data_IF_296736521860
#
_entry.id   IF_296736521860
#
_cell.length_a   1.000
_cell.length_b   1.000
_cell.length_c   1.000
_cell.angle_alpha   90.00
_cell.angle_beta   90.00
_cell.angle_gamma   90.00
#
_symmetry.space_group_name_H-M   'P 1'
#
loop_
_entity.id
_entity.type
_entity.pdbx_description
1 polymer ?
#
# COMPACT_ATOMS: atom_id res chain seq x y z
N UNK A 1 6.66 4.57 5.27
CA UNK A 1 6.01 5.74 5.97
C UNK A 1 4.68 6.79 4.90
N UNK A 2 4.35 5.88 4.07
CA UNK A 2 3.47 6.83 3.34
C UNK A 2 2.21 6.42 3.97
N UNK A 3 1.86 4.98 3.75
CA UNK A 3 1.11 3.95 4.17
C UNK A 3 0.59 4.06 6.18
N UNK A 4 1.89 3.94 6.63
CA UNK A 4 1.51 3.31 8.33
C UNK A 4 2.08 4.34 8.86
N UNK A 5 2.63 5.68 8.40
CA UNK A 5 3.18 6.82 8.98
C UNK A 5 4.34 6.76 9.62
N UNK A 6 5.33 7.40 10.38
CA UNK A 6 6.60 7.21 10.79
C UNK A 6 6.70 7.17 12.55
N UNK A 7 6.80 5.79 12.62
CA UNK A 7 7.02 5.33 13.79
C UNK A 7 8.14 5.26 14.60
N UNK A 8 9.14 6.59 14.31
CA UNK A 8 10.24 6.98 15.12
C UNK A 8 9.68 8.16 15.52
N UNK A 9 8.91 8.92 14.57
CA UNK A 9 8.49 10.42 15.43
C UNK A 9 7.70 9.98 16.39
N UNK A 10 6.72 8.94 15.78
CA UNK A 10 5.32 8.23 16.80
C UNK A 10 5.72 8.31 18.31
N UNK A 11 6.83 7.56 18.35
CA UNK A 11 8.11 7.32 19.14
C UNK A 11 8.77 8.35 20.27
N UNK A 12 9.43 9.54 19.88
CA UNK A 12 10.20 10.12 20.13
C UNK A 12 9.98 11.85 20.13
N UNK A 13 8.58 11.90 19.41
CA UNK A 13 7.80 13.49 19.09
C UNK A 13 6.41 13.06 19.65
N UNK A 14 6.07 14.04 20.39
CA UNK A 14 4.57 14.32 21.14
C UNK A 14 3.49 14.14 20.18
N UNK A 15 3.58 14.71 19.04
CA UNK A 15 3.18 15.49 17.67
C UNK A 15 3.28 14.43 16.23
N UNK A 16 2.24 13.60 15.86
CA UNK A 16 2.45 13.13 14.58
C UNK A 16 1.20 13.43 14.43
N UNK A 17 1.34 13.42 12.50
CA UNK A 17 0.36 12.82 11.91
C UNK A 17 -0.60 11.77 11.75
N UNK A 18 -1.41 11.56 11.63
CA UNK A 18 -2.24 10.45 11.73
C UNK A 18 -1.95 9.90 10.19
N UNK A 19 -1.47 8.43 10.41
CA UNK A 19 -1.45 7.80 9.05
C UNK A 19 -1.87 7.74 8.28
N UNK A 20 -2.39 7.25 6.92
CA UNK A 20 -3.23 6.50 5.78
C UNK A 20 -3.80 5.34 6.29
N UNK A 21 -3.04 4.40 7.11
CA UNK A 21 -3.66 3.13 7.54
C UNK A 21 -4.77 3.56 8.89
N UNK A 22 -3.96 4.64 9.86
CA UNK A 22 -4.55 5.03 11.35
C UNK A 22 -5.93 5.33 11.12
N UNK A 23 -6.07 6.39 9.92
CA UNK A 23 -7.39 7.03 9.68
C UNK A 23 -8.50 6.11 8.86
N UNK A 24 -8.35 5.20 7.84
CA UNK A 24 -9.25 3.75 7.93
C UNK A 24 -8.99 3.10 9.51
N UNK A 25 -8.27 2.66 10.15
CA UNK A 25 -8.61 1.91 11.41
C UNK A 25 -9.55 2.38 12.03
N UNK A 26 -9.35 3.80 12.31
CA UNK A 26 -10.20 4.84 13.15
C UNK A 26 -11.48 4.87 12.18
N UNK A 27 -12.08 5.06 11.34
CA UNK A 27 -13.24 5.16 10.86
C UNK A 27 -13.76 3.64 10.50
N UNK A 28 -12.81 2.71 10.00
CA UNK A 28 -13.54 1.28 10.50
C UNK A 28 -13.91 0.63 12.12
N UNK A 29 -12.78 1.34 13.06
CA UNK A 29 -13.00 0.46 14.27
C UNK A 29 -14.12 1.47 14.32
N UNK A 30 -14.76 3.42 14.58
CA UNK A 30 -15.80 3.40 15.15
C UNK A 30 -16.95 3.06 14.59
N UNK A 31 -17.15 2.77 12.92
CA UNK A 31 -17.98 2.32 12.33
C UNK A 31 -18.65 0.73 12.73
N UNK A 32 -17.94 -0.06 13.18
CA UNK A 32 -18.05 -1.31 13.24
C UNK A 32 -18.95 -1.67 14.80
N UNK A 33 -19.29 -0.43 15.73
CA UNK A 33 -20.11 -0.26 16.76
C UNK A 33 -20.97 0.58 17.12
N UNK A 34 -21.46 1.77 15.78
CA UNK A 34 -22.72 2.22 15.92
C UNK A 34 -23.71 2.34 14.34
N UNK A 35 -24.57 2.43 14.56
CA UNK A 35 -25.16 2.61 13.83
C UNK A 35 -25.93 3.84 13.13
N UNK A 36 -24.95 4.93 13.73
CA UNK A 36 -25.16 6.17 13.54
C UNK A 36 -24.15 6.60 11.73
N UNK A 37 -24.78 7.65 11.14
CA UNK A 37 -24.06 8.05 9.81
C UNK A 37 -22.60 8.54 10.40
N UNK A 38 -21.57 8.71 9.10
CA UNK A 38 -20.54 8.85 9.47
C UNK A 38 -20.77 10.06 9.48
N UNK A 39 -19.64 10.96 10.70
CA UNK A 39 -19.38 12.17 10.14
C UNK A 39 -18.78 12.59 9.36
N UNK A 40 -18.39 14.25 9.22
CA UNK A 40 -18.62 15.06 8.21
C UNK A 40 -16.83 14.56 8.13
N UNK A 41 -16.26 14.63 9.81
CA UNK A 41 -14.89 14.57 9.46
C UNK A 41 -14.17 13.11 9.28
N UNK A 42 -15.03 12.46 9.42
CA UNK A 42 -14.77 10.43 8.84
C UNK A 42 -14.88 10.90 7.48
N UNK A 43 -15.88 11.15 6.42
CA UNK A 43 -15.56 11.43 5.66
C UNK A 43 -14.35 12.44 4.76
N UNK A 44 -13.64 13.13 5.04
CA UNK A 44 -12.70 14.36 4.94
C UNK A 44 -11.69 12.95 5.27
N UNK A 45 -11.27 12.34 6.53
CA UNK A 45 -10.30 11.45 6.39
C UNK A 45 -10.38 10.50 5.69
N UNK A 46 -11.36 9.68 5.27
CA UNK A 46 -11.90 9.49 4.11
C UNK A 46 -11.19 9.54 2.73
N UNK A 47 -11.48 10.27 2.32
CA UNK A 47 -11.03 11.23 1.34
C UNK A 47 -9.10 11.49 1.02
N UNK A 48 -8.83 11.70 2.12
CA UNK A 48 -7.30 11.99 2.28
C UNK A 48 -6.76 10.45 2.55
N UNK A 49 -7.29 9.46 3.25
CA UNK A 49 -6.77 8.27 2.78
C UNK A 49 -6.76 7.76 1.36
N UNK A 50 -8.23 7.71 1.00
CA UNK A 50 -8.32 7.50 -0.53
C UNK A 50 -7.21 8.05 -1.50
N UNK A 51 -6.77 9.16 -1.82
CA UNK A 51 -6.19 10.16 -2.34
C UNK A 51 -4.57 9.51 -2.16
N UNK A 52 -4.39 9.74 -1.00
CA UNK A 52 -3.05 9.08 -0.71
C UNK A 52 -2.92 7.57 -1.03
N UNK A 53 -3.85 6.67 -1.31
CA UNK A 53 -4.05 5.47 -1.08
C UNK A 53 -3.64 5.12 -2.56
N UNK A 54 -4.21 5.66 -3.68
CA UNK A 54 -4.83 5.82 -5.22
C UNK A 54 -2.75 6.27 -5.29
N UNK A 55 -2.24 6.85 -4.81
CA UNK A 55 -0.83 7.19 -4.83
C UNK A 55 0.06 5.98 -4.74
N UNK A 56 -0.01 5.24 -4.18
CA UNK A 56 0.85 4.48 -3.41
C UNK A 56 0.45 3.17 -4.23
N UNK A 57 -0.76 2.67 -4.99
CA UNK A 57 -0.83 2.10 -5.83
C UNK A 57 -0.37 1.96 -6.82
N UNK A 58 -0.65 2.97 -7.28
CA UNK A 58 0.22 3.46 -8.73
C UNK A 58 2.29 3.11 -8.67
N UNK A 59 2.13 3.74 -7.52
CA UNK A 59 3.98 3.35 -7.32
C UNK A 59 3.78 1.74 -7.10
N UNK A 60 3.39 1.08 -6.66
CA UNK A 60 3.46 -0.54 -6.20
C UNK A 60 3.27 -1.15 -7.79
N UNK A 61 2.32 -0.59 -9.09
CA UNK A 61 2.14 -1.04 -9.85
C UNK A 61 2.92 -0.85 -11.09
N UNK A 62 3.88 0.56 -11.00
CA UNK A 62 5.38 0.74 -11.02
C UNK A 62 6.09 -0.17 -11.43
N UNK A 63 6.30 -0.58 -9.78
CA UNK A 63 7.42 -1.29 -9.24
C UNK A 63 7.26 -2.77 -9.79
N UNK A 64 6.29 -3.33 -10.13
CA UNK A 64 5.65 -4.67 -10.44
C UNK A 64 5.82 -4.86 -11.47
N UNK A 65 5.90 -3.41 -12.84
CA UNK A 65 6.51 -3.74 -13.78
C UNK A 65 7.77 -4.08 -14.50
N UNK A 66 8.50 -3.09 -13.68
CA UNK A 66 9.80 -2.88 -13.24
C UNK A 66 10.57 -4.42 -12.88
N UNK A 67 10.02 -5.33 -11.67
CA UNK A 67 10.27 -6.57 -11.43
C UNK A 67 10.04 -7.48 -12.70
N UNK A 68 9.04 -7.36 -13.06
CA UNK A 68 8.59 -8.20 -13.83
C UNK A 68 9.96 -8.09 -15.75
N UNK A 69 10.11 -6.90 -15.73
CA UNK A 69 11.39 -6.19 -16.68
C UNK A 69 12.50 -6.70 -16.24
N UNK A 70 13.08 -6.91 -15.09
CA UNK A 70 13.90 -7.32 -14.65
C UNK A 70 13.96 -9.31 -14.56
N UNK A 71 12.73 -9.46 -14.10
CA UNK A 71 12.85 -10.98 -14.24
C UNK A 71 12.92 -11.66 -16.06
N UNK A 72 12.38 -10.90 -16.61
CA UNK A 72 12.63 -11.05 -18.52
C UNK A 72 14.21 -11.36 -18.50
N UNK A 73 14.72 -10.62 -17.67
CA UNK A 73 16.32 -10.77 -18.26
C UNK A 73 16.96 -11.41 -17.51
N UNK A 74 17.15 -12.04 -16.16
CA UNK A 74 17.06 -13.06 -15.83
C UNK A 74 16.57 -14.32 -16.26
N UNK A 75 15.75 -14.25 -16.90
CA UNK A 75 15.02 -15.48 -17.60
C UNK A 75 16.23 -15.55 -19.49
N UNK A 76 16.43 -14.21 -19.49
CA UNK A 76 17.19 -14.70 -20.86
C UNK A 76 18.27 -15.05 -20.62
N UNK A 77 18.80 -14.65 -18.71
CA UNK A 77 20.44 -15.34 -18.63
C UNK A 77 20.24 -16.44 -17.97
N UNK A 78 19.34 -17.53 -18.39
CA UNK A 78 18.90 -18.76 -17.00
C UNK A 78 18.92 -18.97 -15.84
N UNK A 79 19.03 -17.78 -15.01
CA UNK A 79 19.50 -17.44 -13.42
C UNK A 79 18.25 -18.09 -13.10
N UNK A 80 18.51 -18.98 -12.05
CA UNK A 80 17.73 -19.27 -10.84
C UNK A 80 16.29 -18.68 -10.90
N UNK A 81 15.53 -19.39 -10.49
CA UNK A 81 14.16 -19.56 -10.05
C UNK A 81 13.94 -18.24 -8.80
N UNK A 82 12.98 -17.10 -8.99
CA UNK A 82 12.85 -16.49 -7.84
C UNK A 82 11.27 -16.53 -7.70
N UNK A 83 10.89 -16.96 -6.16
CA UNK A 83 9.44 -16.71 -5.81
C UNK A 83 8.32 -15.45 -6.62
N UNK A 84 7.37 -16.56 -7.13
CA UNK A 84 6.67 -15.85 -8.16
C UNK A 84 6.40 -15.07 -8.94
N UNK A 85 8.08 -15.53 -9.85
CA UNK A 85 8.46 -15.45 -11.48
C UNK A 85 7.42 -17.08 -12.11
N UNK A 86 6.81 -16.22 -13.06
CA UNK A 86 6.19 -17.57 -14.20
C UNK A 86 7.48 -17.68 -15.08
N UNK A 87 7.75 -19.12 -15.47
CA UNK A 87 8.29 -19.34 -16.38
C UNK A 87 7.70 -19.27 -17.92
N UNK A 88 8.62 -19.03 -18.91
CA UNK A 88 8.32 -19.10 -20.39
C UNK A 88 8.56 -20.54 -20.66
N UNK A 89 7.65 -20.67 -20.46
CA UNK A 89 7.52 -22.41 -21.05
C UNK A 89 7.05 -22.35 -23.05
N UNK A 90 8.29 -22.61 -23.55
CA UNK A 90 7.87 -23.47 -24.67
C UNK A 90 7.52 -24.70 -25.17
N UNK A 91 6.55 -25.29 -25.50
CA UNK A 91 6.69 -26.99 -26.37
C UNK A 91 7.26 -26.86 -27.41
N UNK A 92 8.11 -27.73 -27.57
CA UNK A 92 9.22 -28.22 -28.54
C UNK A 92 8.36 -28.77 -29.72
#
# INVERSE_FOLDING_TARGET
RQMNGDGLRARYESVTPISLKGRVDQIAGSLWVTTSAPTETFKQSYNIAADGFEAILNSLKTVTEEIKQVETVLEKYKAPYTPGRLPDWKKN
#
